data_IF_081566114353
#
_entry.id   IF_081566114353
#
_cell.length_a   1.000
_cell.length_b   1.000
_cell.length_c   1.000
_cell.angle_alpha   90.00
_cell.angle_beta   90.00
_cell.angle_gamma   90.00
#
_symmetry.space_group_name_H-M   'P 1'
#
loop_
_entity.id
_entity.type
_entity.pdbx_description
1 polymer ?
#
# COMPACT_ATOMS: atom_id res chain seq x y z
N UNK A 1 9.93 -3.14 -20.31
CA UNK A 1 11.18 -3.15 -20.12
C UNK A 1 10.73 -2.47 -18.73
N UNK A 2 11.52 -3.15 -17.72
CA UNK A 2 11.15 -2.42 -16.48
C UNK A 2 11.96 -1.09 -16.29
N UNK A 3 11.23 0.13 -16.10
CA UNK A 3 11.69 1.09 -15.48
C UNK A 3 11.67 1.32 -14.15
N UNK A 4 12.67 0.88 -13.39
CA UNK A 4 13.17 0.84 -12.45
C UNK A 4 13.54 2.75 -11.62
N UNK A 5 13.85 3.45 -12.22
CA UNK A 5 13.68 4.87 -11.55
C UNK A 5 12.12 5.70 -11.23
N UNK A 6 11.24 4.92 -11.86
CA UNK A 6 9.78 5.23 -11.54
C UNK A 6 9.03 4.30 -10.97
N UNK A 7 9.89 3.16 -10.08
CA UNK A 7 9.57 2.30 -9.05
C UNK A 7 10.04 3.30 -7.95
N UNK A 8 11.07 3.23 -8.35
CA UNK A 8 11.93 3.84 -7.04
C UNK A 8 11.41 5.24 -6.55
N UNK A 9 10.96 6.09 -7.42
CA UNK A 9 10.17 7.12 -7.27
C UNK A 9 8.92 7.18 -6.15
N UNK A 10 7.90 6.12 -6.90
CA UNK A 10 7.10 5.58 -6.25
C UNK A 10 7.12 5.39 -4.33
N UNK A 11 8.54 4.35 -4.71
CA UNK A 11 8.68 3.95 -3.49
C UNK A 11 8.65 4.86 -2.09
N UNK A 12 9.30 6.06 -3.17
CA UNK A 12 10.11 7.44 -2.21
C UNK A 12 9.29 8.05 -2.07
N UNK A 13 8.05 8.70 -2.61
CA UNK A 13 6.63 8.65 -2.70
C UNK A 13 5.95 8.14 -1.21
N UNK A 14 5.91 6.78 -1.36
CA UNK A 14 5.19 5.59 -0.21
C UNK A 14 5.78 6.24 1.23
N UNK A 15 7.06 6.60 1.23
CA UNK A 15 8.23 6.68 2.40
C UNK A 15 7.71 8.04 3.25
N UNK A 16 7.58 9.11 1.70
CA UNK A 16 7.03 10.66 2.35
C UNK A 16 5.82 10.36 3.04
N UNK A 17 4.81 9.89 2.29
CA UNK A 17 3.39 9.53 2.68
C UNK A 17 3.26 8.87 4.50
N UNK A 18 4.02 7.83 4.58
CA UNK A 18 4.20 7.32 5.83
C UNK A 18 4.68 8.57 6.60
N UNK A 19 5.75 9.39 6.48
CA UNK A 19 6.01 9.80 7.28
C UNK A 19 5.41 10.99 7.71
N UNK A 20 4.15 11.32 7.04
CA UNK A 20 3.22 12.08 7.16
C UNK A 20 2.07 11.89 7.73
N UNK A 21 1.63 10.38 7.97
CA UNK A 21 1.07 9.58 8.42
C UNK A 21 1.36 9.46 10.18
N UNK A 22 2.37 9.31 10.31
CA UNK A 22 2.87 8.57 11.58
C UNK A 22 2.95 10.08 12.27
N UNK A 23 3.54 11.38 11.66
CA UNK A 23 3.19 12.38 12.90
C UNK A 23 1.76 13.14 12.72
N UNK A 24 0.56 12.50 12.14
CA UNK A 24 -0.50 12.53 12.63
C UNK A 24 -1.47 11.79 13.34
N UNK A 25 -0.98 10.23 13.38
CA UNK A 25 -1.36 9.12 14.31
C UNK A 25 -2.20 9.61 15.34
N UNK A 26 -3.19 9.17 15.87
CA UNK A 26 -3.53 9.31 17.28
C UNK A 26 -2.97 8.14 18.26
N UNK A 27 -3.06 8.73 19.25
CA UNK A 27 -2.42 7.88 20.40
C UNK A 27 -3.39 6.33 21.17
N UNK A 28 -4.54 6.81 20.69
CA UNK A 28 -5.46 6.11 21.31
C UNK A 28 -6.86 6.05 19.91
N UNK A 29 -7.55 4.89 20.49
CA UNK A 29 -9.09 5.24 19.38
C UNK A 29 -10.01 6.27 20.20
N UNK A 30 -9.92 6.77 21.61
CA UNK A 30 -10.93 7.58 21.37
C UNK A 30 -10.27 9.08 20.85
N UNK A 31 -9.13 9.40 20.87
CA UNK A 31 -8.27 10.54 20.18
C UNK A 31 -8.67 10.38 18.38
N UNK A 32 -8.74 9.08 17.79
CA UNK A 32 -8.99 9.18 16.74
C UNK A 32 -10.46 9.42 16.31
N UNK A 33 -11.54 9.18 17.04
CA UNK A 33 -12.97 9.46 17.04
C UNK A 33 -13.28 10.67 16.98
N UNK A 34 -12.25 11.03 18.01
CA UNK A 34 -12.94 12.63 18.55
C UNK A 34 -12.72 13.81 18.24
N UNK A 35 -11.53 13.81 17.03
CA UNK A 35 -10.96 14.69 16.30
C UNK A 35 -10.78 14.42 14.90
N UNK A 36 -12.11 15.07 14.30
CA UNK A 36 -12.70 14.89 12.98
C UNK A 36 -11.35 14.91 11.83
N UNK A 37 -9.81 16.23 12.37
CA UNK A 37 -9.21 16.51 11.37
C UNK A 37 -7.84 15.27 11.79
N UNK A 38 -8.03 14.83 12.40
CA UNK A 38 -7.22 13.68 12.49
C UNK A 38 -7.31 12.36 11.83
N UNK A 39 -8.79 11.87 12.31
CA UNK A 39 -9.58 10.90 11.72
C UNK A 39 -9.38 11.19 9.72
N UNK A 40 -9.72 12.37 9.47
CA UNK A 40 -9.83 12.86 8.03
C UNK A 40 -8.27 12.94 7.09
N UNK A 41 -7.70 13.07 8.17
CA UNK A 41 -5.92 13.45 7.73
C UNK A 41 -5.46 11.80 7.09
N UNK A 42 -6.12 10.97 8.91
CA UNK A 42 -5.71 9.35 8.55
C UNK A 42 -6.33 8.36 7.38
N UNK A 43 -7.75 8.75 7.48
CA UNK A 43 -8.12 8.32 6.11
C UNK A 43 -7.79 8.68 4.97
N UNK A 44 -7.09 9.48 4.84
CA UNK A 44 -6.55 9.87 3.54
C UNK A 44 -4.95 10.06 2.70
N UNK A 45 -4.26 9.47 4.37
CA UNK A 45 -3.25 9.27 4.02
C UNK A 45 -3.33 7.68 3.64
N UNK A 46 -4.05 7.25 4.82
CA UNK A 46 -4.22 5.77 4.16
C UNK A 46 -4.56 5.48 2.50
N UNK A 47 -5.53 6.08 2.17
CA UNK A 47 -5.96 6.04 0.80
C UNK A 47 -4.80 6.06 -0.43
N UNK A 48 -4.12 7.49 0.04
CA UNK A 48 -2.78 7.70 -1.02
C UNK A 48 -1.85 6.26 -0.68
N UNK A 49 -1.50 6.22 0.38
CA UNK A 49 -0.56 5.57 0.45
C UNK A 49 -1.06 3.82 -0.42
N UNK A 50 -2.21 3.14 -0.20
CA UNK A 50 -2.71 2.42 -0.83
C UNK A 50 -2.44 2.60 -2.25
N UNK A 51 -2.73 3.38 -2.71
CA UNK A 51 -3.00 3.85 -4.30
C UNK A 51 -1.37 3.80 -4.66
N UNK A 52 -0.54 4.59 -3.80
CA UNK A 52 1.14 4.43 -3.92
C UNK A 52 1.60 2.62 -3.74
N UNK A 53 1.08 1.34 -3.10
CA UNK A 53 1.48 0.25 -3.33
C UNK A 53 0.56 0.05 -4.74
N UNK A 54 -0.79 0.24 -5.03
CA UNK A 54 -1.46 -0.56 -6.26
C UNK A 54 -0.46 -0.01 -7.26
N UNK A 55 0.32 1.43 -7.73
CA UNK A 55 0.79 2.28 -8.83
C UNK A 55 2.38 1.23 -8.54
N UNK A 56 2.58 0.84 -8.01
CA UNK A 56 3.94 0.03 -7.98
C UNK A 56 4.01 -1.26 -8.42
N UNK A 57 2.93 -1.76 -7.82
CA UNK A 57 2.63 -3.13 -7.96
C UNK A 57 2.46 -3.16 -9.71
N UNK A 58 1.76 -2.01 -10.65
CA UNK A 58 1.13 -2.19 -11.52
C UNK A 58 1.89 -2.19 -12.38
N UNK A 59 3.45 -1.03 -12.13
CA UNK A 59 4.66 -0.88 -12.64
C UNK A 59 5.24 -2.34 -12.75
N UNK A 60 5.60 -2.42 -11.74
CA UNK A 60 6.48 -3.94 -11.49
C UNK A 60 5.81 -5.26 -12.45
N UNK A 61 4.32 -5.59 -12.29
CA UNK A 61 3.54 -6.47 -13.54
C UNK A 61 3.88 -5.86 -14.57
N UNK A 62 3.66 -4.45 -15.22
CA UNK A 62 4.03 -4.14 -16.88
C UNK A 62 5.23 -4.43 -16.78
N UNK A 63 6.63 -3.90 -16.13
CA UNK A 63 7.69 -3.85 -16.48
C UNK A 63 8.38 -5.29 -16.63
N UNK A 64 7.98 -5.94 -15.57
CA UNK A 64 8.41 -7.25 -15.84
C UNK A 64 7.45 -8.49 -16.60
N UNK A 65 6.71 -7.65 -17.29
CA UNK A 65 5.88 -8.60 -18.26
C UNK A 65 5.51 -9.60 -17.85
N UNK A 66 4.49 -10.11 -17.00
CA UNK A 66 3.83 -10.55 -16.37
C UNK A 66 2.35 -10.87 -16.62
N UNK A 67 1.92 -10.39 -17.82
CA UNK A 67 0.72 -10.34 -18.70
C UNK A 67 -0.48 -9.67 -18.09
N UNK A 68 -1.73 -9.22 -19.03
CA UNK A 68 -2.50 -8.24 -18.68
C UNK A 68 -3.07 -9.00 -17.32
N UNK A 69 -3.54 -7.73 -15.93
CA UNK A 69 -4.55 -8.41 -15.49
C UNK A 69 -5.51 -8.31 -15.46
N UNK A 70 -6.81 -9.40 -15.07
CA UNK A 70 -7.74 -9.18 -15.02
C UNK A 70 -8.60 -7.82 -14.43
N UNK A 71 -7.67 -8.06 -12.78
CA UNK A 71 -8.38 -6.73 -11.74
C UNK A 71 -7.26 -6.35 -11.16
N UNK A 72 -7.40 -5.74 -10.30
CA UNK A 72 -6.13 -4.98 -8.88
C UNK A 72 -5.41 -6.62 -8.29
N UNK A 73 -6.72 -7.49 -7.62
CA UNK A 73 -5.89 -8.50 -7.31
C UNK A 73 -5.13 -9.25 -8.01
N UNK A 74 -5.45 -9.65 -9.18
CA UNK A 74 -4.49 -10.21 -10.20
C UNK A 74 -2.87 -9.49 -10.50
N UNK A 75 -2.64 -8.18 -9.78
CA UNK A 75 -1.80 -7.59 -9.61
C UNK A 75 -0.52 -8.65 -8.77
N UNK A 76 -1.36 -8.58 -7.37
CA UNK A 76 -0.62 -9.00 -6.48
C UNK A 76 -0.17 -10.64 -6.69
N UNK A 77 -1.24 -11.44 -7.27
CA UNK A 77 -1.20 -13.09 -7.57
C UNK A 77 0.22 -13.13 -8.90
N UNK A 78 0.22 -12.75 -9.52
CA UNK A 78 1.57 -12.39 -10.21
C UNK A 78 3.00 -11.68 -9.99
N UNK A 79 2.68 -11.27 -8.86
CA UNK A 79 3.89 -10.68 -8.22
C UNK A 79 4.13 -11.91 -7.24
N UNK A 80 3.86 -12.38 -6.54
CA UNK A 80 3.57 -13.45 -5.39
C UNK A 80 4.34 -14.67 -6.13
N UNK A 81 3.90 -15.32 -7.08
CA UNK A 81 4.44 -15.82 -8.41
C UNK A 81 5.98 -15.72 -9.33
N UNK A 82 5.77 -14.53 -9.02
CA UNK A 82 7.29 -14.22 -9.74
C UNK A 82 8.35 -14.05 -8.62
N UNK A 83 7.21 -13.98 -7.03
CA UNK A 83 8.44 -14.03 -6.40
C UNK A 83 8.57 -12.52 -6.26
N UNK A 84 8.38 -11.30 -6.44
CA UNK A 84 8.75 -9.84 -5.76
C UNK A 84 8.22 -10.14 -4.41
N UNK A 85 7.30 -9.98 -4.44
CA UNK A 85 6.06 -10.51 -2.88
C UNK A 85 6.25 -11.57 -2.12
N UNK A 86 6.10 -11.75 -0.83
CA UNK A 86 5.92 -13.18 -0.38
C UNK A 86 4.39 -13.36 -0.47
N UNK A 87 3.86 -14.39 -0.13
CA UNK A 87 2.38 -14.86 0.09
C UNK A 87 1.60 -13.92 1.20
N UNK A 88 2.50 -13.76 2.32
CA UNK A 88 1.95 -13.16 3.40
C UNK A 88 2.17 -11.80 2.94
N UNK A 89 2.70 -11.12 2.01
CA UNK A 89 2.45 -9.95 1.73
C UNK A 89 1.24 -10.03 0.65
N UNK A 90 1.24 -10.52 -0.07
CA UNK A 90 0.19 -10.60 -1.51
C UNK A 90 -1.24 -10.83 -0.14
N UNK A 91 -1.46 -11.48 1.02
CA UNK A 91 -2.55 -10.97 1.72
C UNK A 91 -2.76 -9.74 1.82
N UNK A 92 -1.89 -9.38 2.72
CA UNK A 92 -1.90 -8.11 3.28
C UNK A 92 -2.10 -6.45 2.26
N UNK A 93 -1.83 -7.04 1.01
CA UNK A 93 -2.02 -6.42 -0.09
C UNK A 93 -3.78 -6.11 -0.57
N UNK A 94 -3.83 -7.71 -0.31
CA UNK A 94 -5.20 -7.73 -0.39
C UNK A 94 -6.34 -7.11 0.17
N UNK A 95 -5.86 -7.14 1.54
CA UNK A 95 -6.58 -6.38 2.91
C UNK A 95 -6.60 -4.65 2.49
N UNK A 96 -5.47 -4.46 2.57
CA UNK A 96 -5.01 -3.08 2.07
C UNK A 96 -6.01 -2.55 0.61
N UNK A 97 -6.25 -3.07 -0.23
CA UNK A 97 -7.37 -2.68 -1.32
C UNK A 97 -8.40 -3.10 -0.88
N UNK A 98 -8.87 -3.72 -0.24
CA UNK A 98 -10.49 -3.78 0.29
C UNK A 98 -10.95 -2.78 0.85
N UNK A 99 -9.65 -2.04 2.15
CA UNK A 99 -9.76 -0.68 2.88
C UNK A 99 -10.02 0.08 1.90
N UNK A 100 -9.13 0.41 0.70
CA UNK A 100 -9.05 1.54 -0.34
C UNK A 100 -10.35 1.86 -0.69
N UNK A 101 -10.93 0.74 -0.71
CA UNK A 101 -12.28 0.70 -1.30
C UNK A 101 -13.65 1.06 -0.88
N UNK A 102 -13.24 0.77 0.46
CA UNK A 102 -13.90 1.39 1.51
C UNK A 102 -13.62 2.95 2.01
N UNK A 103 -12.70 3.35 1.81
CA UNK A 103 -12.43 4.63 1.70
C UNK A 103 -12.72 5.86 0.63
N UNK A 104 -12.55 4.88 -0.62
CA UNK A 104 -12.95 5.67 -1.94
C UNK A 104 -14.65 5.80 -2.30
N UNK A 105 -15.29 4.64 -2.03
CA UNK A 105 -16.86 4.49 -2.10
C UNK A 105 -17.90 5.05 -0.86
N UNK A 106 -17.41 5.07 0.69
CA UNK A 106 -18.23 6.42 0.86
C UNK A 106 -19.54 5.95 1.29
N UNK A 107 -20.11 5.28 0.48
CA UNK A 107 -21.46 4.83 0.58
C UNK A 107 -22.06 4.68 1.74
N UNK A 108 -21.80 4.50 2.82
CA UNK A 108 -21.82 4.07 4.09
C UNK A 108 -20.88 4.88 4.47
N UNK A 109 -21.30 4.91 6.13
CA UNK A 109 -20.27 5.01 7.49
C UNK A 109 -18.96 4.54 7.04
N UNK A 110 -17.58 5.30 7.11
CA UNK A 110 -16.84 4.33 7.38
C UNK A 110 -16.43 4.13 8.81
N UNK A 111 -16.05 2.79 8.80
CA UNK A 111 -16.35 2.28 9.87
C UNK A 111 -14.87 2.52 10.77
N UNK A 112 -14.55 3.17 11.48
CA UNK A 112 -13.77 3.68 12.34
C UNK A 112 -12.99 2.47 13.35
N UNK A 113 -13.54 1.69 13.37
CA UNK A 113 -12.61 0.59 14.43
C UNK A 113 -11.56 0.20 13.35
N UNK A 114 -12.05 -0.06 11.90
CA UNK A 114 -11.23 -1.03 10.68
C UNK A 114 -9.98 -0.05 10.69
N UNK A 115 -10.80 1.47 10.25
CA UNK A 115 -9.67 2.54 9.91
C UNK A 115 -8.30 2.31 11.28
N UNK A 116 -8.62 2.78 12.11
CA UNK A 116 -7.94 2.76 13.12
C UNK A 116 -6.76 1.56 13.51
N UNK A 117 -7.69 0.54 13.36
CA UNK A 117 -6.76 -1.01 13.30
C UNK A 117 -5.90 -1.01 12.31
N UNK A 118 -6.18 -0.34 11.33
CA UNK A 118 -5.35 -0.47 10.01
C UNK A 118 -4.14 0.32 10.33
N UNK A 119 -4.35 1.31 11.02
CA UNK A 119 -3.02 2.39 11.29
C UNK A 119 -2.40 1.35 12.05
N UNK A 120 -2.71 0.63 12.88
CA UNK A 120 -1.86 -0.27 13.63
C UNK A 120 -0.67 -1.34 12.96
N UNK A 121 -1.36 -1.24 11.31
CA UNK A 121 -0.69 -1.94 11.07
C UNK A 121 0.29 -1.31 9.78
N UNK A 122 0.68 -0.05 9.78
CA UNK A 122 1.69 0.51 8.91
C UNK A 122 2.96 0.11 8.69
N UNK A 123 3.37 -0.68 9.34
CA UNK A 123 4.43 -1.15 9.33
C UNK A 123 4.83 -2.18 7.78
N UNK A 124 3.33 -2.71 7.80
CA UNK A 124 3.31 -3.14 6.06
C UNK A 124 4.06 -2.80 5.10
N UNK A 125 3.32 -0.95 4.70
CA UNK A 125 3.84 -0.69 3.93
C UNK A 125 5.78 -0.52 3.76
N UNK A 126 6.46 -0.46 5.13
CA UNK A 126 7.54 -0.68 4.95
C UNK A 126 8.06 -2.07 4.34
N UNK A 127 8.00 -3.08 4.87
CA UNK A 127 7.85 -4.17 4.48
C UNK A 127 7.44 -4.65 2.81
N UNK A 128 6.49 -4.17 2.42
CA UNK A 128 6.43 -4.06 0.94
C UNK A 128 7.35 -3.05 0.36
N UNK A 129 7.87 -2.14 1.04
CA UNK A 129 9.01 -1.79 0.17
C UNK A 129 10.19 -2.32 0.11
N UNK A 130 10.70 -2.72 1.37
CA UNK A 130 11.64 -3.88 1.66
C UNK A 130 11.81 -5.23 0.47
N UNK A 131 10.77 -5.36 0.75
CA UNK A 131 10.33 -6.53 -0.50
C UNK A 131 10.88 -6.33 -1.89
N UNK A 132 10.22 -5.45 -2.47
CA UNK A 132 10.12 -4.97 -3.68
C UNK A 132 11.72 -4.58 -3.87
N UNK A 133 12.10 -3.47 -3.03
CA UNK A 133 13.60 -3.43 -3.43
C UNK A 133 14.76 -4.15 -2.96
N UNK A 134 14.33 -5.30 -2.38
CA UNK A 134 15.46 -6.40 -2.71
C UNK A 134 15.14 -7.20 -3.69
N UNK A 135 14.09 -7.50 -4.89
CA UNK A 135 13.55 -7.92 -5.54
C UNK A 135 14.10 -6.97 -6.57
N UNK A 136 14.42 -5.89 -6.69
CA UNK A 136 15.43 -5.24 -7.16
C UNK A 136 16.91 -4.94 -7.61
N UNK A 137 17.18 -5.16 -6.54
CA UNK A 137 18.65 -5.49 -6.02
C UNK A 137 18.92 -6.98 -6.97
N UNK A 138 18.10 -8.01 -6.48
CA UNK A 138 18.33 -9.34 -7.24
C UNK A 138 18.59 -9.38 -9.04
N UNK A 139 17.67 -8.26 -9.50
CA UNK A 139 17.30 -8.17 -10.58
C UNK A 139 18.84 -7.89 -11.40
N UNK A 140 19.39 -6.51 -10.66
CA UNK A 140 20.46 -6.24 -10.79
C UNK A 140 21.55 -6.60 -11.16
N UNK A 141 21.77 -7.92 -9.84
CA UNK A 141 22.88 -8.69 -9.40
C UNK A 141 23.18 -9.51 -10.73
N UNK A 142 21.77 -10.16 -11.28
CA UNK A 142 21.74 -11.45 -12.22
C UNK A 142 22.50 -11.19 -13.66
#
# INVERSE_FOLDING_TARGET
MLDKDRVLSKLDELDSYLSELESVMPKSYEEHVSSIEKKRSCERLLHILIECVIDVCALMVKGLRLGLPSEEEDLFEKLERKKVISKEMKERLKLMRGLRNILVHRYAEVDNELVFESLGNVNDFRKFRKEVSSFLRKLEAA
#
